data_IF_145337924640
#
_entry.id   IF_145337924640
#
_cell.length_a   1.000
_cell.length_b   1.000
_cell.length_c   1.000
_cell.angle_alpha   90.00
_cell.angle_beta   90.00
_cell.angle_gamma   90.00
#
_symmetry.space_group_name_H-M   'P 1'
#
loop_
_entity.id
_entity.type
_entity.pdbx_description
1 polymer ?
#
# COMPACT_ATOMS: atom_id res chain seq x y z
N UNK A 1 -22.32 -35.07 15.99
CA UNK A 1 -20.68 -35.48 16.15
C UNK A 1 -19.80 -33.85 15.60
N UNK A 2 -19.15 -33.41 16.46
CA UNK A 2 -18.84 -31.84 16.16
C UNK A 2 -17.37 -32.13 15.37
N UNK A 3 -17.31 -31.96 14.65
CA UNK A 3 -15.83 -31.45 13.89
C UNK A 3 -14.90 -30.28 13.95
N UNK A 4 -14.05 -31.30 15.49
CA UNK A 4 -13.30 -29.83 15.46
C UNK A 4 -12.42 -30.04 14.50
N UNK A 5 -12.26 -28.80 13.89
CA UNK A 5 -11.47 -28.17 12.20
C UNK A 5 -10.30 -27.68 13.11
N UNK A 6 -9.23 -28.49 13.40
CA UNK A 6 -7.53 -28.00 14.03
C UNK A 6 -7.33 -27.47 12.23
N UNK A 7 -7.33 -26.17 12.23
CA UNK A 7 -6.79 -25.45 11.18
C UNK A 7 -5.53 -24.85 12.14
N UNK A 8 -4.67 -26.16 11.28
CA UNK A 8 -2.74 -25.56 11.23
C UNK A 8 -2.96 -24.33 10.76
N UNK A 9 -2.87 -23.36 11.94
CA UNK A 9 -2.06 -21.69 11.83
C UNK A 9 -1.01 -22.30 11.36
N UNK A 10 -0.70 -21.84 9.85
CA UNK A 10 0.50 -21.53 9.13
C UNK A 10 1.05 -20.43 10.33
N UNK A 11 1.85 -20.16 11.43
CA UNK A 11 2.11 -19.42 12.41
C UNK A 11 3.16 -18.43 11.90
N UNK A 12 3.10 -17.41 12.09
CA UNK A 12 4.06 -16.29 11.61
C UNK A 12 5.53 -16.38 11.51
N UNK A 13 5.61 -17.13 9.91
CA UNK A 13 6.76 -17.71 9.79
C UNK A 13 7.45 -16.77 10.41
N UNK A 14 9.03 -17.85 11.29
CA UNK A 14 10.14 -16.79 11.64
C UNK A 14 10.57 -16.91 10.31
N UNK A 15 10.97 -15.74 9.40
CA UNK A 15 11.71 -15.97 8.57
C UNK A 15 13.03 -15.66 8.52
N UNK A 16 14.17 -16.68 8.62
CA UNK A 16 15.49 -15.67 8.96
C UNK A 16 16.08 -14.27 8.08
N UNK A 17 15.58 -14.08 7.09
CA UNK A 17 15.84 -12.74 6.39
C UNK A 17 15.30 -11.68 6.85
N UNK A 18 14.23 -12.23 7.89
CA UNK A 18 13.94 -10.59 8.96
C UNK A 18 13.40 -10.66 10.04
N UNK A 19 13.72 -10.32 10.86
CA UNK A 19 13.60 -10.04 12.54
C UNK A 19 13.28 -9.00 13.07
N UNK A 20 12.55 -9.13 14.10
CA UNK A 20 12.00 -7.45 15.29
C UNK A 20 13.65 -7.21 15.24
N UNK A 21 14.79 -7.00 15.72
CA UNK A 21 15.55 -6.32 15.87
C UNK A 21 15.89 -5.32 14.83
N UNK A 22 15.78 -5.78 13.42
CA UNK A 22 15.98 -5.03 12.30
C UNK A 22 14.74 -3.89 12.60
N UNK A 23 14.06 -4.07 13.67
CA UNK A 23 13.22 -2.45 13.36
C UNK A 23 14.18 -1.74 14.74
N UNK A 24 13.82 -0.50 14.61
CA UNK A 24 14.87 0.24 15.53
C UNK A 24 13.93 2.18 16.22
N UNK A 25 12.82 1.83 15.45
CA UNK A 25 11.85 3.24 15.49
C UNK A 25 10.73 3.33 14.55
N UNK A 26 9.35 3.59 15.12
CA UNK A 26 8.48 3.75 14.82
C UNK A 26 7.89 4.99 15.02
N UNK A 27 7.85 5.84 14.26
CA UNK A 27 7.24 6.89 14.47
C UNK A 27 6.04 7.22 13.58
N UNK A 28 5.42 8.75 13.49
CA UNK A 28 4.18 8.81 12.82
C UNK A 28 4.07 10.09 11.86
N UNK A 29 4.30 9.41 10.29
CA UNK A 29 3.97 10.24 9.26
C UNK A 29 2.94 11.22 8.85
N UNK A 30 2.75 12.18 9.79
CA UNK A 30 2.32 12.92 9.77
C UNK A 30 1.64 13.59 8.26
N UNK A 31 2.52 13.79 7.34
CA UNK A 31 2.52 14.65 6.35
C UNK A 31 1.94 13.20 5.32
N UNK A 32 1.13 12.47 5.77
CA UNK A 32 0.56 11.16 4.64
C UNK A 32 -1.37 11.93 5.42
N UNK A 33 -1.83 12.80 4.86
CA UNK A 33 -2.91 13.67 5.33
C UNK A 33 -3.62 14.60 4.16
N UNK A 34 -4.89 14.62 3.87
CA UNK A 34 -5.84 15.25 3.15
C UNK A 34 -5.29 16.38 2.73
N UNK A 35 -4.63 16.98 3.80
CA UNK A 35 -4.37 18.24 3.20
C UNK A 35 -3.18 18.49 2.43
N UNK A 36 -2.32 18.01 2.78
CA UNK A 36 -0.89 17.48 1.65
C UNK A 36 -1.27 17.02 0.63
N UNK A 37 -1.71 16.46 0.06
CA UNK A 37 -2.59 15.32 -0.54
C UNK A 37 -2.92 16.75 -1.37
N UNK A 38 -3.78 17.42 -0.95
CA UNK A 38 -5.03 18.70 -1.42
C UNK A 38 -3.77 20.03 -2.12
N UNK A 39 -2.93 20.03 -1.06
CA UNK A 39 -1.59 21.00 -1.58
C UNK A 39 -0.92 20.78 -2.41
N UNK A 40 -0.33 19.25 -2.88
CA UNK A 40 0.79 18.89 -3.87
C UNK A 40 -0.52 18.24 -5.47
N UNK A 41 -1.67 18.13 -5.34
CA UNK A 41 -2.57 18.00 -6.25
C UNK A 41 -3.78 18.00 -6.33
N UNK A 42 -4.53 19.24 -5.22
CA UNK A 42 -5.25 19.41 -5.55
C UNK A 42 -5.86 20.02 -6.78
N UNK A 43 -5.47 20.51 -7.77
CA UNK A 43 -5.36 20.95 -9.17
C UNK A 43 -6.15 19.84 -9.90
N UNK A 44 -5.39 18.54 -9.53
CA UNK A 44 -6.25 17.63 -10.52
C UNK A 44 -7.05 17.15 -9.68
N UNK A 45 -7.65 17.16 -8.54
CA UNK A 45 -8.66 16.53 -7.59
C UNK A 45 -10.01 17.31 -8.19
N UNK A 46 -9.22 18.49 -8.48
CA UNK A 46 -10.71 19.33 -8.63
C UNK A 46 -10.92 19.40 -10.45
N UNK A 47 -10.16 18.97 -10.79
CA UNK A 47 -10.45 19.16 -12.48
C UNK A 47 -10.63 17.86 -12.74
N UNK A 48 -10.04 17.11 -12.55
CA UNK A 48 -10.13 15.36 -13.36
C UNK A 48 -11.20 14.55 -12.54
N UNK A 49 -11.88 14.01 -13.52
CA UNK A 49 -12.37 12.70 -12.67
C UNK A 49 -12.75 11.32 -13.40
N UNK A 50 -12.73 10.85 -12.77
CA UNK A 50 -13.05 9.04 -12.91
C UNK A 50 -14.76 9.07 -13.61
N UNK A 51 -14.98 7.48 -14.46
CA UNK A 51 -16.36 7.48 -14.92
C UNK A 51 -17.05 6.83 -12.69
N UNK A 52 -17.86 7.25 -12.68
CA UNK A 52 -18.26 6.08 -11.37
C UNK A 52 -18.55 4.85 -12.15
N UNK A 53 -18.13 3.88 -11.33
CA UNK A 53 -18.54 2.70 -11.20
C UNK A 53 -19.41 1.97 -10.66
N UNK A 54 -20.43 1.95 -10.89
CA UNK A 54 -21.39 1.16 -10.09
C UNK A 54 -20.98 0.15 -9.40
N UNK A 55 -21.09 0.25 -7.78
CA UNK A 55 -21.17 -0.88 -6.72
C UNK A 55 -21.71 -2.02 -6.99
N UNK A 56 -21.05 -3.26 -7.81
CA UNK A 56 -22.11 -4.36 -8.18
C UNK A 56 -22.74 -4.48 -6.48
N UNK A 57 -24.25 -4.76 -6.45
CA UNK A 57 -24.77 -4.88 -5.45
C UNK A 57 -25.29 -6.79 -5.41
N UNK A 58 -23.62 -7.27 -5.57
CA UNK A 58 -23.77 -8.71 -5.50
C UNK A 58 -23.67 -8.62 -3.88
N UNK A 59 -24.75 -10.20 -3.10
CA UNK A 59 -24.02 -9.82 -1.74
C UNK A 59 -23.06 -10.58 -1.88
N UNK A 60 -22.04 -10.31 -0.81
CA UNK A 60 -20.61 -10.38 -0.49
C UNK A 60 -20.64 -12.30 -0.65
N UNK A 61 -19.68 -12.50 -1.32
CA UNK A 61 -19.59 -13.84 -1.03
C UNK A 61 -18.91 -14.44 0.27
N UNK A 62 -19.28 -15.32 0.91
CA UNK A 62 -19.02 -15.67 2.29
C UNK A 62 -17.24 -15.54 2.69
N UNK A 63 -16.86 -15.21 3.51
CA UNK A 63 -15.12 -14.88 3.36
C UNK A 63 -14.64 -16.13 4.45
N UNK A 64 -13.77 -16.83 3.82
CA UNK A 64 -12.91 -17.85 4.69
C UNK A 64 -11.34 -18.17 3.75
N UNK A 65 -10.29 -18.16 3.99
CA UNK A 65 -9.35 -17.65 4.92
C UNK A 65 -8.92 -16.70 3.92
N UNK A 66 -7.54 -15.81 4.44
CA UNK A 66 -6.63 -15.53 4.22
C UNK A 66 -6.31 -15.12 2.84
N UNK A 67 -5.94 -16.59 1.88
CA UNK A 67 -5.96 -16.67 0.79
C UNK A 67 -6.99 -15.51 -0.51
N UNK A 68 -7.99 -15.66 0.26
CA UNK A 68 -9.71 -14.93 -1.04
C UNK A 68 -8.93 -13.29 -0.76
N UNK A 69 -8.12 -12.67 0.23
CA UNK A 69 -7.61 -10.98 0.09
C UNK A 69 -7.39 -10.46 -1.21
N UNK A 70 -6.00 -10.44 -1.54
CA UNK A 70 -5.28 -10.15 -2.77
C UNK A 70 -6.95 -10.61 -3.85
N UNK A 71 -7.46 -11.21 -3.68
CA UNK A 71 -8.80 -11.16 -5.05
C UNK A 71 -9.89 -9.82 -4.91
N UNK A 72 -9.63 -9.58 -3.51
CA UNK A 72 -10.78 -8.86 -3.13
C UNK A 72 -10.19 -7.83 -3.24
N UNK A 73 -8.97 -7.28 -3.24
CA UNK A 73 -8.28 -6.06 -3.33
C UNK A 73 -8.36 -5.51 -4.68
N UNK A 74 -8.03 -6.66 -5.75
CA UNK A 74 -8.07 -6.59 -7.38
C UNK A 74 -9.60 -6.42 -7.56
N UNK A 75 -10.18 -6.80 -6.80
CA UNK A 75 -11.96 -6.46 -7.82
C UNK A 75 -12.78 -5.37 -7.46
N UNK A 76 -11.97 -4.59 -6.26
CA UNK A 76 -12.59 -3.41 -5.78
C UNK A 76 -11.52 -1.81 -5.69
N UNK A 77 -10.09 -2.20 -6.04
CA UNK A 77 -9.12 -1.62 -5.91
C UNK A 77 -8.12 -1.55 -6.83
N UNK A 78 -7.84 -1.99 -7.90
CA UNK A 78 -7.00 -1.80 -9.00
C UNK A 78 -7.46 -1.57 -10.08
N UNK A 79 -8.97 -1.94 -10.46
CA UNK A 79 -9.75 -1.11 -11.77
C UNK A 79 -9.75 0.12 -11.24
N UNK A 80 -9.75 0.60 -9.92
CA UNK A 80 -10.42 1.93 -9.91
C UNK A 80 -9.34 2.98 -9.98
N UNK A 81 -8.34 2.26 -9.30
CA UNK A 81 -6.90 2.67 -9.13
C UNK A 81 -5.84 2.90 -10.40
N UNK A 82 -6.04 2.26 -10.93
CA UNK A 82 -5.62 2.30 -12.51
C UNK A 82 -6.60 3.26 -13.56
N UNK A 83 -7.46 3.64 -13.56
CA UNK A 83 -8.39 5.09 -14.08
C UNK A 83 -7.81 5.83 -13.33
N UNK A 84 -7.50 5.64 -12.24
CA UNK A 84 -7.18 7.03 -11.42
C UNK A 84 -5.82 7.79 -11.60
N UNK A 85 -5.04 7.20 -11.76
CA UNK A 85 -3.55 6.73 -11.86
C UNK A 85 -3.46 7.49 -13.36
N UNK A 86 -4.34 7.07 -14.11
CA UNK A 86 -4.19 7.31 -16.29
C UNK A 86 -5.14 8.77 -16.22
N UNK A 87 -5.98 8.96 -15.09
CA UNK A 87 -6.42 10.08 -15.44
C UNK A 87 -5.78 11.26 -14.87
N UNK A 88 -4.67 10.94 -13.57
CA UNK A 88 -3.78 12.21 -13.71
C UNK A 88 -2.46 12.44 -14.06
N UNK A 89 -2.09 11.56 -14.98
CA UNK A 89 -0.98 11.37 -15.91
C UNK A 89 -1.48 12.25 -16.58
N UNK A 90 -2.55 11.79 -17.46
CA UNK A 90 -3.09 12.47 -18.69
C UNK A 90 -3.18 13.91 -18.11
N UNK A 91 -3.79 14.11 -17.26
CA UNK A 91 -3.91 15.59 -16.53
C UNK A 91 -2.67 16.76 -16.42
N UNK A 92 -1.43 15.97 -15.71
CA UNK A 92 -0.38 17.03 -15.08
C UNK A 92 0.09 16.83 -16.50
N UNK A 93 0.52 16.54 -18.50
CA UNK A 93 0.59 16.04 -19.68
C UNK A 93 2.13 16.15 -19.16
N UNK A 94 2.74 16.28 -20.23
CA UNK A 94 4.70 16.60 -20.11
C UNK A 94 5.26 17.41 -19.57
N UNK A 95 4.87 17.98 -19.50
CA UNK A 95 5.78 19.80 -18.97
C UNK A 95 5.72 19.99 -17.38
N UNK A 96 4.73 19.39 -16.94
CA UNK A 96 3.48 19.95 -15.55
C UNK A 96 4.11 19.76 -14.56
N UNK A 97 4.83 18.07 -14.33
CA UNK A 97 5.06 17.49 -13.61
C UNK A 97 6.66 16.73 -14.26
N UNK A 98 7.99 17.18 -14.77
CA UNK A 98 8.91 16.61 -15.27
C UNK A 98 9.22 15.56 -14.67
N UNK A 99 9.28 15.36 -13.09
CA UNK A 99 10.14 14.79 -12.34
C UNK A 99 8.90 13.25 -11.69
N UNK A 100 8.07 13.42 -12.38
CA UNK A 100 6.92 12.10 -12.45
C UNK A 100 6.99 10.71 -13.66
N UNK A 101 7.15 9.98 -13.05
CA UNK A 101 6.94 8.39 -14.27
C UNK A 101 5.44 8.01 -14.15
N UNK A 102 4.93 8.31 -15.36
CA UNK A 102 3.70 6.95 -14.94
C UNK A 102 3.93 5.31 -14.72
N UNK A 103 3.07 5.41 -13.50
CA UNK A 103 3.21 4.19 -12.64
C UNK A 103 2.18 3.25 -12.97
N UNK A 104 2.39 2.18 -12.75
CA UNK A 104 0.99 1.40 -12.69
C UNK A 104 1.18 0.69 -10.90
N UNK A 105 -0.28 0.14 -10.33
CA UNK A 105 -0.24 -0.69 -9.26
C UNK A 105 -0.79 -1.86 -9.62
N UNK A 106 -0.17 -2.44 -9.14
CA UNK A 106 -0.57 -4.66 -9.08
C UNK A 106 -0.15 -5.91 -8.74
N UNK A 107 -0.48 -6.76 -8.67
CA UNK A 107 0.85 -7.84 -8.15
C UNK A 107 1.84 -7.48 -7.87
N UNK A 108 2.25 -8.17 -6.83
CA UNK A 108 3.83 -7.86 -6.43
C UNK A 108 4.61 -8.54 -7.97
N UNK A 109 4.24 -9.79 -8.19
CA UNK A 109 4.71 -10.57 -9.05
C UNK A 109 5.27 -9.89 -10.51
N UNK A 110 4.27 -8.45 -10.52
CA UNK A 110 4.56 -8.28 -12.29
C UNK A 110 5.75 -7.14 -12.37
N UNK A 111 6.33 -6.81 -10.72
CA UNK A 111 7.24 -6.28 -10.59
C UNK A 111 8.86 -7.21 -10.56
N UNK A 112 9.98 -6.40 -10.43
CA UNK A 112 11.14 -7.33 -10.16
C UNK A 112 10.70 -8.08 -8.95
N UNK A 113 10.89 -9.13 -8.79
CA UNK A 113 11.28 -9.86 -7.31
C UNK A 113 12.65 -10.45 -6.78
N UNK A 114 13.50 -9.21 -6.15
CA UNK A 114 14.85 -9.53 -5.88
C UNK A 114 15.36 -11.03 -4.85
N UNK A 115 15.79 -11.95 -5.16
CA UNK A 115 15.98 -13.05 -4.48
C UNK A 115 15.00 -14.06 -4.02
N UNK A 116 13.71 -13.66 -4.71
CA UNK A 116 12.43 -14.44 -5.16
C UNK A 116 11.79 -14.28 -3.99
N UNK A 117 11.76 -12.84 -3.52
CA UNK A 117 10.77 -12.74 -2.52
C UNK A 117 9.96 -11.46 -3.08
N UNK A 118 8.37 -12.34 -3.01
CA UNK A 118 7.77 -11.21 -3.45
C UNK A 118 6.84 -10.63 -2.83
N UNK A 119 6.08 -9.21 -2.32
CA UNK A 119 5.18 -8.87 -2.14
C UNK A 119 4.67 -9.08 -2.49
N UNK A 120 3.01 -8.78 -2.09
CA UNK A 120 1.58 -8.60 -2.52
C UNK A 120 1.16 -7.89 -3.46
N UNK A 121 1.62 -6.87 -3.26
CA UNK A 121 1.25 -5.54 -4.32
C UNK A 121 2.45 -5.03 -4.46
N UNK A 122 2.51 -4.84 -5.77
CA UNK A 122 3.73 -3.72 -6.49
C UNK A 122 3.11 -2.63 -6.75
N UNK A 123 3.84 -1.09 -7.15
CA UNK A 123 3.84 -0.04 -7.99
C UNK A 123 5.02 0.23 -8.61
N UNK A 124 5.23 0.35 -9.96
CA UNK A 124 5.77 0.21 -10.92
C UNK A 124 5.93 1.26 -12.01
N UNK A 125 7.19 1.49 -12.77
CA UNK A 125 6.89 2.25 -14.10
C UNK A 125 6.61 1.88 -15.12
N UNK A 126 5.14 1.88 -15.81
CA UNK A 126 4.60 1.68 -17.27
C UNK A 126 5.74 1.47 -18.34
N UNK A 127 6.93 2.28 -18.07
CA UNK A 127 7.38 1.87 -19.23
C UNK A 127 8.51 1.39 -19.66
N UNK A 128 8.69 0.57 -18.15
CA UNK A 128 9.95 -0.32 -18.15
C UNK A 128 9.37 -1.70 -18.34
N UNK A 129 10.42 -2.45 -18.96
CA UNK A 129 9.61 -4.37 -19.26
C UNK A 129 10.11 -4.71 -17.72
N UNK A 130 9.18 -6.12 -18.13
CA UNK A 130 9.11 -6.37 -16.56
C UNK A 130 9.99 -7.26 -15.90
N UNK A 131 11.24 -7.31 -16.61
CA UNK A 131 12.02 -8.15 -16.01
C UNK A 131 13.30 -7.42 -15.28
N UNK A 132 13.14 -6.02 -15.47
CA UNK A 132 13.98 -4.74 -15.24
C UNK A 132 13.16 -3.67 -14.34
N UNK A 133 11.84 -3.97 -14.54
CA UNK A 133 10.71 -2.75 -13.80
C UNK A 133 11.02 -2.64 -12.35
N UNK A 134 11.40 -1.91 -11.61
CA UNK A 134 11.63 -2.08 -10.16
C UNK A 134 9.56 -1.75 -9.61
N UNK A 135 9.60 -2.68 -8.32
CA UNK A 135 9.10 -1.94 -7.63
C UNK A 135 9.57 -0.84 -6.34
N UNK A 136 8.65 0.13 -7.10
CA UNK A 136 8.71 1.40 -6.12
C UNK A 136 7.71 1.69 -4.58
N UNK A 137 6.92 0.57 -4.78
CA UNK A 137 5.91 0.37 -3.42
C UNK A 137 5.70 -0.64 -3.50
N UNK A 138 6.43 -1.40 -2.53
CA UNK A 138 5.85 -3.09 -2.04
C UNK A 138 4.81 -2.75 -0.96
N UNK A 139 3.63 -3.52 -1.48
CA UNK A 139 2.36 -3.52 -0.68
C UNK A 139 2.55 -4.45 0.27
N UNK A 140 1.72 -4.94 1.31
CA UNK A 140 1.48 -6.54 2.10
C UNK A 140 0.45 -5.98 2.05
N UNK A 141 -0.45 -7.27 2.08
CA UNK A 141 -2.01 -7.32 2.45
C UNK A 141 -1.59 -8.57 3.84
N UNK A 142 -2.52 -8.31 4.91
CA UNK A 142 -2.69 -9.33 5.94
C UNK A 142 -4.03 -9.43 6.06
N UNK A 143 -4.50 -10.18 6.60
CA UNK A 143 -6.26 -9.89 7.77
C UNK A 143 -5.98 -9.04 8.82
N UNK A 144 -6.92 -8.31 9.47
CA UNK A 144 -7.24 -7.89 10.25
C UNK A 144 -6.69 -8.53 11.57
N UNK A 145 -6.98 -9.74 11.66
CA UNK A 145 -6.52 -10.92 12.13
C UNK A 145 -5.15 -11.02 12.69
N UNK A 146 -4.85 -10.92 11.56
CA UNK A 146 -3.53 -11.10 11.83
C UNK A 146 -2.42 -9.95 11.65
N UNK A 147 -2.87 -8.86 11.51
CA UNK A 147 -2.75 -7.44 12.24
C UNK A 147 -3.68 -6.08 11.70
N UNK A 148 -3.76 -5.66 12.81
CA UNK A 148 -4.87 -4.38 12.72
C UNK A 148 -3.70 -3.16 13.51
N UNK A 149 -3.70 -1.70 13.30
CA UNK A 149 -3.42 -0.78 14.06
C UNK A 149 -4.15 -0.25 15.25
N UNK A 150 -5.36 -0.88 15.16
CA UNK A 150 -6.12 -0.86 16.54
C UNK A 150 -5.78 -2.29 17.54
N UNK A 151 -4.79 -2.70 17.41
CA UNK A 151 -4.03 -3.54 18.15
C UNK A 151 -2.74 -3.26 18.65
N UNK A 152 -2.34 -1.91 18.00
CA UNK A 152 -1.13 -1.28 18.59
C UNK A 152 -1.09 -0.46 19.90
N UNK A 153 -1.44 -1.35 21.08
CA UNK A 153 -0.57 -1.19 22.02
C UNK A 153 0.13 -0.71 22.84
N UNK A 154 1.73 -1.43 22.11
CA UNK A 154 2.50 -1.15 22.08
C UNK A 154 3.31 -1.72 20.99
N UNK A 155 4.20 -0.36 19.73
CA UNK A 155 4.62 -1.26 18.37
C UNK A 155 5.38 -1.98 18.13
N UNK A 156 6.36 -2.18 20.10
CA UNK A 156 7.58 -3.10 20.32
C UNK A 156 6.80 -4.85 20.39
N UNK A 157 5.27 -4.94 20.55
CA UNK A 157 5.06 -6.69 20.75
C UNK A 157 5.47 -7.08 19.17
N UNK A 158 5.22 -8.20 19.55
CA UNK A 158 6.02 -9.53 18.73
C UNK A 158 5.37 -9.05 17.02
N UNK A 159 3.82 -9.29 17.28
CA UNK A 159 2.77 -9.63 16.00
C UNK A 159 2.99 -8.02 15.71
N UNK A 160 3.69 -6.89 15.54
CA UNK A 160 3.80 -5.93 15.00
C UNK A 160 5.03 -5.80 14.82
N UNK A 161 5.56 -5.86 14.98
CA UNK A 161 7.15 -5.94 14.76
C UNK A 161 7.81 -6.67 13.75
N UNK A 162 7.33 -8.01 14.28
CA UNK A 162 7.28 -8.77 12.67
C UNK A 162 6.99 -8.45 11.36
N UNK A 163 5.61 -8.33 11.64
CA UNK A 163 4.97 -7.16 10.50
C UNK A 163 6.45 -6.20 9.74
N UNK A 164 6.22 -5.32 10.62
CA UNK A 164 7.03 -4.14 9.93
C UNK A 164 8.55 -4.57 9.44
N UNK A 165 8.90 -5.46 10.46
CA UNK A 165 10.37 -6.12 9.96
C UNK A 165 9.97 -7.03 8.24
N UNK A 166 9.04 -7.46 8.40
CA UNK A 166 8.72 -7.34 6.91
C UNK A 166 8.74 -6.85 5.89
N UNK A 167 7.74 -5.60 6.25
CA UNK A 167 7.79 -4.33 5.40
C UNK A 167 8.86 -3.73 5.03
N UNK A 168 9.46 -3.63 6.24
CA UNK A 168 11.08 -2.86 6.28
C UNK A 168 12.22 -4.04 5.56
N UNK A 169 11.72 -5.40 5.77
CA UNK A 169 12.81 -6.57 4.14
C UNK A 169 12.42 -5.66 2.97
N UNK A 170 11.06 -5.84 2.46
CA UNK A 170 10.43 -5.60 1.44
C UNK A 170 10.67 -4.28 0.63
N UNK A 171 10.84 -3.35 1.47
CA UNK A 171 11.58 -1.81 1.26
C UNK A 171 13.29 -2.09 1.11
N UNK A 172 13.47 -2.58 2.07
CA UNK A 172 15.45 -2.68 1.72
C UNK A 172 15.70 -3.70 0.30
N UNK A 173 15.22 -4.76 0.03
CA UNK A 173 15.31 -5.37 -1.15
C UNK A 173 15.15 -4.23 -2.20
N UNK A 174 14.08 -3.63 -2.32
CA UNK A 174 13.65 -2.76 -3.56
C UNK A 174 13.96 -1.49 -3.54
N UNK A 175 14.91 -1.33 -2.77
CA UNK A 175 15.84 -0.09 -2.32
C UNK A 175 14.31 1.42 -2.35
N UNK A 176 13.05 1.14 -1.75
CA UNK A 176 12.21 1.88 -1.53
C UNK A 176 11.91 2.80 -0.24
N UNK A 177 11.33 3.70 -0.28
CA UNK A 177 10.98 4.68 0.76
C UNK A 177 9.69 4.76 1.01
N UNK A 178 8.63 4.17 -0.04
CA UNK A 178 7.58 3.77 1.05
C UNK A 178 6.89 2.03 0.51
N UNK A 179 5.94 1.93 1.15
CA UNK A 179 4.99 0.84 1.38
C UNK A 179 4.00 0.98 1.89
N UNK A 180 3.30 0.24 2.09
CA UNK A 180 1.74 0.26 2.95
C UNK A 180 1.25 -1.29 3.10
N UNK A 181 0.63 -1.32 4.54
CA UNK A 181 -0.25 -1.98 5.18
C UNK A 181 -1.49 -2.56 4.62
N UNK A 182 -2.04 -3.28 4.26
CA UNK A 182 -3.40 -2.95 3.60
C UNK A 182 -4.24 -4.57 4.59
N UNK A 183 -4.86 -3.88 5.27
CA UNK A 183 -6.26 -5.22 5.65
C UNK A 183 -7.46 -4.62 5.33
N UNK A 184 -8.51 -5.97 5.99
CA UNK A 184 -9.70 -5.97 5.84
C UNK A 184 -10.67 -4.67 6.38
N UNK A 185 -9.79 -4.05 6.87
CA UNK A 185 -10.14 -3.04 8.35
C UNK A 185 -9.78 -1.66 7.46
N UNK A 186 -8.46 -1.69 7.21
CA UNK A 186 -7.88 -0.14 6.91
C UNK A 186 -6.46 -0.77 6.14
N UNK A 187 -6.02 0.70 5.68
CA UNK A 187 -4.95 0.79 4.88
C UNK A 187 -3.92 1.77 6.00
N UNK A 188 -2.26 1.63 6.19
CA UNK A 188 -1.65 1.97 6.86
C UNK A 188 -0.61 2.25 6.09
N UNK A 189 -0.19 3.77 5.44
CA UNK A 189 1.09 4.02 4.71
C UNK A 189 2.50 3.62 5.63
N UNK A 190 3.13 3.67 5.00
CA UNK A 190 4.61 2.95 5.78
C UNK A 190 5.92 3.93 4.73
N UNK A 191 6.51 5.19 6.07
CA UNK A 191 7.62 5.79 5.22
C UNK A 191 8.68 5.13 5.53
N UNK A 192 9.91 4.92 5.35
CA UNK A 192 11.02 4.33 5.75
C UNK A 192 11.57 5.81 5.63
N UNK A 193 12.51 5.74 6.61
CA UNK A 193 13.37 7.14 6.88
C UNK A 193 14.68 6.50 6.37
N UNK A 194 15.53 5.54 6.97
CA UNK A 194 17.16 5.24 6.70
C UNK A 194 17.57 3.67 6.33
N UNK A 195 18.86 3.43 6.13
CA UNK A 195 19.07 2.29 6.04
C UNK A 195 18.76 1.16 7.48
N UNK A 196 18.57 2.16 8.33
CA UNK A 196 18.56 1.35 10.01
C UNK A 196 16.90 0.98 10.78
N UNK A 197 16.35 0.66 9.80
CA UNK A 197 14.63 0.45 9.94
C UNK A 197 14.14 1.09 11.09
N UNK A 198 14.53 2.40 10.84
CA UNK A 198 13.42 3.51 11.47
C UNK A 198 12.58 3.66 10.14
N UNK A 199 11.11 3.50 10.90
CA UNK A 199 10.09 4.01 10.35
C UNK A 199 8.74 4.67 10.42
N UNK A 200 7.97 5.43 9.76
CA UNK A 200 6.87 5.99 10.25
C UNK A 200 5.61 5.75 9.49
N UNK A 201 4.57 5.77 9.89
CA UNK A 201 2.83 5.28 9.64
C UNK A 201 2.16 6.42 10.02
N UNK A 202 1.33 6.28 9.04
CA UNK A 202 0.57 7.21 8.69
C UNK A 202 -0.47 7.05 9.38
N UNK A 203 -1.39 7.95 9.81
CA UNK A 203 -2.90 7.45 10.42
C UNK A 203 -3.74 6.21 9.60
N UNK A 204 -4.36 5.32 10.26
CA UNK A 204 -4.86 4.68 9.59
C UNK A 204 -6.11 4.64 8.63
N UNK A 205 -6.64 4.53 7.38
CA UNK A 205 -7.67 4.89 6.58
C UNK A 205 -8.46 3.91 6.58
N UNK A 206 -9.73 3.74 7.20
CA UNK A 206 -10.72 2.85 7.05
C UNK A 206 -11.19 2.43 6.27
N UNK A 207 -11.93 1.30 5.86
CA UNK A 207 -12.66 1.13 4.34
C UNK A 207 -14.18 2.23 4.77
N UNK A 208 -14.45 1.77 6.01
CA UNK A 208 -15.78 2.45 5.84
C UNK A 208 -15.47 4.27 5.35
N UNK A 209 -14.05 4.57 5.50
CA UNK A 209 -13.94 5.94 5.27
C UNK A 209 -14.77 6.72 4.09
N UNK A 210 -15.31 7.25 3.36
CA UNK A 210 -15.99 8.22 3.09
C UNK A 210 -16.26 9.91 2.86
N UNK A 211 -16.19 10.77 2.04
CA UNK A 211 -15.75 12.09 1.15
C UNK A 211 -16.89 12.68 0.72
N UNK A 212 -17.05 13.30 0.25
CA UNK A 212 -17.93 14.34 -1.06
C UNK A 212 -17.29 16.24 -0.97
N UNK A 213 -17.42 15.76 -2.09
CA UNK A 213 -16.72 17.02 -2.29
C UNK A 213 -16.81 18.10 -1.88
N UNK A 214 -17.65 18.92 -1.00
CA UNK A 214 -17.42 19.66 0.01
C UNK A 214 -16.82 19.50 1.23
N UNK A 215 -17.41 17.83 1.78
CA UNK A 215 -16.63 17.53 3.17
C UNK A 215 -15.26 16.35 2.40
N UNK A 216 -14.34 16.56 1.71
CA UNK A 216 -13.24 15.64 1.59
C UNK A 216 -12.78 14.91 2.76
N UNK A 217 -12.77 13.47 2.63
CA UNK A 217 -12.09 12.52 3.24
C UNK A 217 -10.66 11.76 2.71
N UNK A 218 -9.81 11.48 3.38
CA UNK A 218 -8.92 10.34 3.10
C UNK A 218 -9.82 8.75 3.19
N UNK A 219 -9.75 8.43 1.64
CA UNK A 219 -10.05 7.15 1.59
C UNK A 219 -9.40 6.10 1.13
N UNK A 220 -9.38 5.16 1.53
CA UNK A 220 -8.57 3.90 0.71
C UNK A 220 -8.07 4.41 -0.73
N UNK A 221 -8.70 4.25 -1.59
CA UNK A 221 -8.21 4.76 -2.95
C UNK A 221 -7.59 5.72 -3.14
N UNK A 222 -7.44 7.16 -1.98
CA UNK A 222 -7.03 8.69 -1.89
C UNK A 222 -5.85 8.05 -1.90
N UNK A 223 -5.94 7.62 -0.64
CA UNK A 223 -4.36 7.09 0.20
C UNK A 223 -3.09 6.37 -1.02
N UNK A 224 -4.00 5.33 -1.63
CA UNK A 224 -3.34 4.80 -2.42
C UNK A 224 -3.01 5.12 -3.75
N UNK A 225 -4.08 5.61 -4.21
CA UNK A 225 -3.49 6.99 -5.32
C UNK A 225 -2.50 7.58 -5.19
N UNK A 226 -2.37 9.01 -3.83
CA UNK A 226 -1.41 9.28 -3.33
C UNK A 226 0.45 8.58 -3.07
N UNK A 227 0.09 7.31 -2.45
CA UNK A 227 1.42 6.49 -1.95
C UNK A 227 1.75 6.75 -3.95
N UNK A 228 1.08 5.79 -4.59
CA UNK A 228 1.58 5.97 -5.65
C UNK A 228 2.07 7.27 -6.76
N UNK A 229 1.51 8.11 -6.56
CA UNK A 229 2.21 9.93 -7.04
C UNK A 229 3.64 9.68 -6.06
N UNK A 230 3.74 9.48 -5.18
CA UNK A 230 4.63 9.78 -4.45
C UNK A 230 5.89 8.84 -4.46
N UNK A 231 5.66 7.59 -5.32
CA UNK A 231 5.95 6.59 -5.75
C UNK A 231 6.72 7.13 -7.60
N UNK A 232 6.02 7.60 -7.66
CA UNK A 232 6.04 8.45 -9.30
C UNK A 232 7.68 9.48 -9.77
N UNK A 233 7.83 10.32 -8.48
CA UNK A 233 9.01 10.66 -8.94
C UNK A 233 9.79 10.38 -8.65
N UNK A 234 10.95 10.44 -9.47
CA UNK A 234 11.85 9.80 -9.99
C UNK A 234 13.48 10.13 -8.63
N UNK A 235 13.02 11.08 -7.87
CA UNK A 235 13.97 11.75 -6.54
C UNK A 235 13.76 11.26 -5.82
N UNK A 236 12.18 11.10 -5.50
CA UNK A 236 11.58 10.98 -3.61
C UNK A 236 11.79 9.21 -3.62
N UNK A 237 11.15 8.47 -4.73
CA UNK A 237 10.55 7.18 -4.57
C UNK A 237 11.57 6.19 -4.15
N UNK A 238 12.88 6.75 -4.15
CA UNK A 238 13.91 5.82 -3.46
C UNK A 238 14.78 5.81 -2.11
N UNK A 239 15.22 5.48 -1.54
CA UNK A 239 16.10 5.67 -0.18
C UNK A 239 17.38 5.54 -0.80
N UNK A 240 18.21 6.82 -0.67
CA UNK A 240 19.56 6.56 -0.86
C UNK A 240 20.73 5.84 -0.69
#
# INVERSE_FOLDING_TARGET
MPFQSIVHHQENTRNPEYNAGQIHGIGVWNAFSLEQVTLEFGNVLENSHIAAEPILHTPPRPVNPQAAMPARVHCYVTNQLSRALRTAFNFFGPNDHPHLTTVQFDVGSLARTPRRFTPTLAVFSAAMPDTVRPNRVPGLIKTSAQWSSGMIKNPLETVHITTFAKVNFDMRQHQTRYSFILTDRELVAVRRLDGYGNLELSRPVPWTAHGTADHPRMTILLALWYICLLAADEQGWRLA
#
